data_IF_703440461347
#
_entry.id   IF_703440461347
#
_cell.length_a   1.000
_cell.length_b   1.000
_cell.length_c   1.000
_cell.angle_alpha   90.00
_cell.angle_beta   90.00
_cell.angle_gamma   90.00
#
_symmetry.space_group_name_H-M   'P 1'
#
loop_
_entity.id
_entity.type
_entity.pdbx_description
1 polymer ?
#
# COMPACT_ATOMS: atom_id res chain seq x y z
N UNK A 1 35.01 8.75 -7.42
CA UNK A 1 34.29 9.43 -5.79
C UNK A 1 32.95 10.02 -5.39
N UNK A 2 32.44 10.63 -6.21
CA UNK A 2 31.33 11.12 -6.10
C UNK A 2 29.87 10.62 -5.88
N UNK A 3 30.00 9.45 -6.50
CA UNK A 3 29.05 9.06 -6.18
C UNK A 3 29.09 7.93 -4.99
N UNK A 4 30.14 7.39 -4.53
CA UNK A 4 30.21 6.79 -3.22
C UNK A 4 29.39 7.88 -1.62
N UNK A 5 30.28 9.02 -1.76
CA UNK A 5 29.92 10.17 -0.94
C UNK A 5 28.45 10.38 -0.76
N UNK A 6 27.79 10.45 -2.24
CA UNK A 6 26.71 10.49 -2.46
C UNK A 6 24.96 9.49 -1.70
N UNK A 7 25.66 8.51 -1.49
CA UNK A 7 24.75 7.45 -0.64
C UNK A 7 24.76 7.40 0.36
N UNK A 8 26.14 7.73 1.30
CA UNK A 8 25.80 8.04 2.98
C UNK A 8 24.77 8.89 3.35
N UNK A 9 24.78 9.71 3.14
CA UNK A 9 23.56 10.42 3.89
C UNK A 9 21.79 9.98 3.94
N UNK A 10 22.16 8.87 2.46
CA UNK A 10 20.38 8.46 2.32
C UNK A 10 20.26 7.28 3.22
N UNK A 11 21.07 6.46 3.70
CA UNK A 11 21.42 5.28 5.20
C UNK A 11 21.16 5.74 6.11
N UNK A 12 21.33 7.29 6.17
CA UNK A 12 21.53 7.73 7.87
C UNK A 12 19.88 8.36 8.39
N UNK A 13 18.97 8.48 7.48
CA UNK A 13 17.63 8.99 7.45
C UNK A 13 17.01 7.41 7.71
N UNK A 14 16.37 7.45 8.93
CA UNK A 14 15.55 6.30 9.06
C UNK A 14 14.57 6.48 8.23
N UNK A 15 13.46 5.09 8.14
CA UNK A 15 12.57 4.61 7.15
C UNK A 15 11.24 5.40 7.78
N UNK A 16 11.33 5.48 9.20
CA UNK A 16 10.27 6.68 9.91
C UNK A 16 10.47 7.93 9.47
N UNK A 17 11.26 8.95 9.59
CA UNK A 17 11.54 10.18 8.82
C UNK A 17 11.27 10.14 7.40
N UNK A 18 11.53 9.29 6.50
CA UNK A 18 11.04 9.51 5.41
C UNK A 18 9.52 9.42 5.16
N UNK A 19 9.07 8.03 5.46
CA UNK A 19 7.15 8.38 5.72
C UNK A 19 7.04 9.08 6.11
N UNK A 20 7.10 9.63 7.44
CA UNK A 20 6.73 10.62 7.85
C UNK A 20 6.44 12.10 6.73
N UNK A 21 8.12 12.64 6.63
CA UNK A 21 7.31 13.51 5.36
C UNK A 21 6.60 12.91 4.42
N UNK A 22 6.76 11.98 3.32
CA UNK A 22 6.07 11.72 2.45
C UNK A 22 4.36 11.86 2.58
N UNK A 23 3.93 11.43 4.18
CA UNK A 23 2.33 11.80 4.22
C UNK A 23 2.00 13.37 4.74
N UNK A 24 3.13 14.07 5.06
CA UNK A 24 2.94 15.20 5.51
C UNK A 24 2.69 15.92 4.14
N UNK A 25 3.83 15.50 3.49
CA UNK A 25 3.38 16.23 1.97
C UNK A 25 2.52 15.94 1.13
N UNK A 26 2.03 14.89 1.06
CA UNK A 26 0.92 13.91 0.50
C UNK A 26 -0.43 14.87 0.91
N UNK A 27 -0.47 15.11 2.52
CA UNK A 27 -1.73 15.98 2.75
C UNK A 27 -1.92 17.26 2.42
N UNK A 28 -1.51 17.81 1.46
CA UNK A 28 -1.52 19.07 0.60
C UNK A 28 -1.74 18.56 -0.49
N UNK A 29 -1.08 18.23 -1.68
CA UNK A 29 -2.45 17.81 -2.81
C UNK A 29 -3.40 17.19 -2.40
N UNK A 30 -3.88 16.14 -1.67
CA UNK A 30 -4.74 15.79 -1.25
C UNK A 30 -6.15 16.68 -0.45
N UNK A 31 -5.66 17.32 0.38
CA UNK A 31 -6.58 18.70 0.98
C UNK A 31 -6.43 19.34 -0.12
N UNK A 32 -5.99 19.90 -1.17
CA UNK A 32 -6.20 20.72 -2.24
C UNK A 32 -7.22 20.41 -3.46
N UNK A 33 -7.25 18.58 -3.49
CA UNK A 33 -7.97 18.43 -4.78
C UNK A 33 -9.08 18.08 -3.75
N UNK A 34 -9.21 17.42 -2.24
CA UNK A 34 -10.39 17.22 -2.00
C UNK A 34 -11.48 18.67 -1.44
N UNK A 35 -10.97 19.74 -1.89
CA UNK A 35 -11.35 21.41 -1.16
C UNK A 35 -11.68 21.77 -3.29
N UNK A 36 -10.81 21.31 -3.82
CA UNK A 36 -11.45 21.88 -5.46
C UNK A 36 -12.67 20.62 -6.15
N UNK A 37 -12.40 19.60 -5.82
CA UNK A 37 -13.37 18.50 -6.24
C UNK A 37 -14.67 17.89 -5.33
N UNK A 38 -14.54 18.00 -3.50
CA UNK A 38 -15.25 17.57 -2.89
C UNK A 38 -16.39 18.37 -2.17
N UNK A 39 -17.58 18.07 -2.38
CA UNK A 39 -18.39 19.40 -1.65
C UNK A 39 -18.48 18.57 0.12
N UNK A 40 -18.06 19.20 0.95
CA UNK A 40 -17.55 18.74 2.31
C UNK A 40 -19.00 18.74 2.91
N UNK A 41 -19.97 17.72 2.69
CA UNK A 41 -21.27 17.52 3.69
C UNK A 41 -20.66 17.19 5.17
N UNK A 42 -20.93 18.54 5.76
CA UNK A 42 -20.48 18.33 7.88
C UNK A 42 -21.72 17.52 8.07
N UNK A 43 -22.91 17.48 7.17
CA UNK A 43 -23.84 16.39 8.40
C UNK A 43 -22.96 15.15 8.72
N UNK A 44 -22.39 14.54 7.24
CA UNK A 44 -21.94 13.16 7.57
C UNK A 44 -20.45 12.80 8.38
N UNK A 45 -20.16 13.71 8.85
CA UNK A 45 -19.45 13.88 10.06
C UNK A 45 -19.86 12.82 11.45
N UNK A 46 -19.43 11.53 10.93
CA UNK A 46 -20.37 10.89 11.80
C UNK A 46 -19.30 9.60 12.66
N UNK A 47 -19.18 8.96 13.67
CA UNK A 47 -18.56 8.18 14.37
C UNK A 47 -17.65 7.14 13.38
N UNK A 48 -18.36 6.48 12.22
CA UNK A 48 -17.90 5.46 11.47
C UNK A 48 -16.78 6.16 10.14
N UNK A 49 -16.89 6.80 9.59
CA UNK A 49 -16.19 7.40 8.88
C UNK A 49 -15.06 8.21 10.18
N UNK A 50 -14.73 8.89 11.19
CA UNK A 50 -13.68 8.66 11.88
C UNK A 50 -12.74 7.59 11.97
N UNK A 51 -14.01 6.21 12.55
CA UNK A 51 -13.21 4.89 13.09
C UNK A 51 -12.70 4.49 11.86
N UNK A 52 -13.56 4.40 10.33
CA UNK A 52 -12.49 4.12 9.38
C UNK A 52 -11.44 4.58 9.29
N UNK A 53 -11.34 6.84 9.50
CA UNK A 53 -9.94 6.70 9.05
C UNK A 53 -8.92 6.54 9.69
N UNK A 54 -9.25 6.28 10.87
CA UNK A 54 -8.26 5.65 12.37
C UNK A 54 -7.97 4.17 11.90
N UNK A 55 -8.67 3.61 11.33
CA UNK A 55 -8.36 2.10 11.19
C UNK A 55 -7.49 2.10 9.65
N UNK A 56 -7.55 3.27 9.12
CA UNK A 56 -6.80 3.31 8.25
C UNK A 56 -5.64 3.56 7.97
N UNK A 57 -5.72 4.79 9.10
CA UNK A 57 -4.56 5.43 9.54
C UNK A 57 -3.01 3.90 9.79
N UNK A 58 -3.64 3.83 10.93
CA UNK A 58 -3.31 3.41 12.42
C UNK A 58 -3.00 1.63 11.90
N UNK A 59 -3.78 1.14 11.69
CA UNK A 59 -3.16 -0.11 11.33
C UNK A 59 -3.77 -0.75 9.82
N UNK A 60 -3.69 -0.21 8.96
CA UNK A 60 -3.61 -0.49 7.19
C UNK A 60 -2.42 0.30 7.45
N UNK A 61 -2.01 1.49 7.53
CA UNK A 61 -0.54 2.12 7.22
C UNK A 61 0.53 2.12 8.56
N UNK A 62 -0.39 2.06 9.22
CA UNK A 62 0.92 1.92 10.39
C UNK A 62 1.92 0.93 10.13
N UNK A 63 1.06 -0.24 10.84
CA UNK A 63 1.38 -1.48 10.87
C UNK A 63 1.93 -2.10 9.69
N UNK A 64 1.24 -2.10 8.62
CA UNK A 64 1.51 -2.30 6.98
C UNK A 64 2.64 -1.69 7.05
N UNK A 65 3.51 -0.46 7.02
CA UNK A 65 4.73 -0.47 7.14
C UNK A 65 5.40 -0.50 8.05
N UNK A 66 4.99 -0.83 9.47
CA UNK A 66 6.27 -1.65 10.42
C UNK A 66 6.73 -3.13 9.41
N UNK A 67 5.62 -3.75 9.75
CA UNK A 67 5.76 -5.11 8.76
C UNK A 67 6.47 -5.06 7.37
N UNK A 68 5.88 -3.80 6.39
CA UNK A 68 6.95 -3.82 5.13
C UNK A 68 8.19 -2.73 5.76
N UNK A 69 8.32 -2.27 6.49
CA UNK A 69 10.09 -1.97 6.90
C UNK A 69 10.60 -3.20 7.48
N UNK A 70 10.00 -4.05 8.21
CA UNK A 70 10.68 -5.47 9.28
C UNK A 70 11.02 -6.56 7.73
N UNK A 71 10.20 -6.40 7.03
CA UNK A 71 10.15 -7.65 5.85
C UNK A 71 11.33 -6.66 4.97
N UNK A 72 11.47 -5.52 4.35
CA UNK A 72 12.86 -5.05 3.57
C UNK A 72 14.19 -5.08 4.54
N UNK A 73 14.10 -5.21 5.79
CA UNK A 73 15.31 -5.69 6.31
C UNK A 73 15.77 -6.76 6.66
N UNK A 74 15.02 -8.10 6.47
CA UNK A 74 15.17 -9.50 6.21
C UNK A 74 14.92 -10.44 5.01
N UNK A 75 14.39 -9.71 3.98
CA UNK A 75 14.52 -10.44 2.66
C UNK A 75 14.73 -9.30 1.73
N UNK A 76 15.45 -10.01 0.36
CA UNK A 76 15.41 -9.31 -0.44
C UNK A 76 14.78 -8.61 -1.35
N UNK A 77 14.94 -7.17 -2.09
CA UNK A 77 14.15 -6.78 -2.92
C UNK A 77 13.08 -7.37 -3.65
N UNK A 78 13.58 -8.09 -4.06
CA UNK A 78 12.90 -9.04 -5.13
C UNK A 78 11.50 -10.21 -4.48
N UNK A 79 12.22 -10.37 -3.14
CA UNK A 79 10.79 -11.60 -2.46
C UNK A 79 9.93 -10.55 -2.06
N UNK A 80 10.21 -9.42 -1.48
CA UNK A 80 8.90 -8.13 -1.07
C UNK A 80 8.57 -7.85 -2.38
N UNK A 81 8.57 -7.97 -3.66
CA UNK A 81 8.17 -7.16 -4.72
C UNK A 81 6.89 -8.56 -5.06
N UNK A 82 7.51 -9.92 -5.42
CA UNK A 82 6.83 -11.08 -5.43
C UNK A 82 5.29 -11.19 -4.21
N UNK A 83 5.94 -11.00 -2.82
CA UNK A 83 4.92 -10.31 -1.79
C UNK A 83 3.95 -9.42 -2.40
N UNK A 84 3.90 -8.12 -2.60
CA UNK A 84 3.00 -7.44 -3.23
C UNK A 84 1.85 -7.91 -4.06
N UNK A 85 1.97 -9.29 -4.56
CA UNK A 85 1.17 -9.42 -5.49
C UNK A 85 0.26 -10.37 -4.88
N UNK A 86 0.76 -11.02 -3.89
CA UNK A 86 -0.29 -11.60 -2.28
C UNK A 86 -1.13 -10.63 -2.01
N UNK A 87 -0.84 -9.06 -2.11
CA UNK A 87 -2.01 -8.07 -1.45
C UNK A 87 -3.20 -7.84 -2.78
N UNK A 88 -3.54 -8.07 -3.85
CA UNK A 88 -4.87 -8.26 -4.27
C UNK A 88 -5.38 -9.25 -4.34
N UNK A 89 -4.69 -10.57 -4.08
CA UNK A 89 -5.71 -11.91 -4.11
C UNK A 89 -6.52 -11.99 -2.38
N UNK A 90 -5.42 -11.42 -1.70
CA UNK A 90 -6.46 -11.21 -0.16
C UNK A 90 -7.14 -10.51 -0.01
N UNK A 91 -6.85 -9.54 -0.76
CA UNK A 91 -8.04 -8.07 -0.82
C UNK A 91 -9.17 -8.79 -1.28
N UNK A 92 -8.87 -9.56 -2.39
CA UNK A 92 -10.32 -10.30 -3.28
C UNK A 92 -11.27 -11.06 -1.62
N UNK A 93 -10.03 -12.47 -1.74
CA UNK A 93 -10.71 -12.86 -0.59
C UNK A 93 -11.22 -12.60 0.59
N UNK A 94 -10.69 -11.53 1.23
CA UNK A 94 -11.32 -10.59 2.24
C UNK A 94 -12.40 -10.08 1.97
N UNK A 95 -12.79 -9.54 0.70
CA UNK A 95 -13.69 -8.66 0.29
C UNK A 95 -15.20 -9.61 0.01
N UNK A 96 -14.71 -11.18 -0.30
CA UNK A 96 -15.74 -12.13 -0.69
C UNK A 96 -16.26 -12.58 1.20
N UNK A 97 -15.39 -12.68 1.48
CA UNK A 97 -15.56 -13.45 2.98
C UNK A 97 -15.88 -11.72 3.75
N UNK A 98 -15.80 -10.86 3.67
CA UNK A 98 -16.63 -9.99 4.73
C UNK A 98 -17.64 -8.93 3.74
N UNK A 99 -18.35 -9.19 2.86
CA UNK A 99 -18.93 -8.42 2.31
C UNK A 99 -20.12 -9.32 1.52
N UNK A 100 -19.70 -10.70 1.86
CA UNK A 100 -20.29 -11.38 1.09
C UNK A 100 -21.10 -11.45 -0.48
N UNK A 101 -19.95 -10.64 -1.09
CA UNK A 101 -20.47 -10.52 -2.59
C UNK A 101 -20.12 -11.15 -3.16
N UNK A 102 -21.20 -11.88 -4.20
CA UNK A 102 -20.92 -12.73 -5.26
C UNK A 102 -19.93 -12.62 -5.94
N UNK A 103 -19.05 -13.40 -6.41
CA UNK A 103 -17.64 -13.59 -7.23
C UNK A 103 -18.24 -12.94 -8.58
N UNK A 104 -18.18 -11.93 -9.14
CA UNK A 104 -18.27 -11.32 -9.87
C UNK A 104 -17.23 -12.02 -11.61
N UNK A 105 -18.02 -12.39 -12.61
CA UNK A 105 -16.57 -12.68 -13.71
C UNK A 105 -15.67 -11.83 -13.80
N UNK A 106 -15.54 -10.63 -13.29
CA UNK A 106 -14.71 -9.64 -13.69
C UNK A 106 -14.03 -9.48 -12.42
N UNK A 107 -14.51 -9.94 -11.38
CA UNK A 107 -13.53 -10.52 -9.76
C UNK A 107 -12.49 -11.64 -10.43
N UNK A 108 -13.22 -13.01 -10.80
CA UNK A 108 -12.53 -13.77 -11.77
C UNK A 108 -11.60 -13.94 -12.68
N UNK A 109 -11.59 -12.87 -13.39
CA UNK A 109 -10.97 -12.55 -14.32
C UNK A 109 -9.52 -11.63 -13.81
N UNK A 110 -9.57 -10.48 -12.83
CA UNK A 110 -8.75 -10.04 -12.18
C UNK A 110 -7.50 -10.78 -11.60
N UNK A 111 -8.56 -11.58 -9.92
CA UNK A 111 -7.64 -12.87 -9.95
C UNK A 111 -6.78 -13.47 -11.05
N UNK A 112 -7.24 -13.84 -11.61
CA UNK A 112 -6.34 -14.93 -13.35
C UNK A 112 -5.51 -14.11 -13.41
N UNK A 113 -5.33 -12.54 -13.96
CA UNK A 113 -4.28 -11.50 -14.38
C UNK A 113 -3.60 -11.28 -13.38
N UNK A 114 -4.03 -11.46 -11.87
CA UNK A 114 -2.69 -10.91 -11.47
C UNK A 114 -2.04 -12.27 -11.22
N UNK A 115 -2.70 -13.79 -11.07
CA UNK A 115 -2.07 -14.84 -11.14
C UNK A 115 -1.03 -15.10 -11.73
N UNK A 116 -1.71 -14.55 -13.40
CA UNK A 116 -0.90 -14.29 -14.21
C UNK A 116 0.40 -13.51 -14.65
N UNK A 117 0.41 -12.26 -13.69
CA UNK A 117 1.72 -11.48 -13.84
C UNK A 117 2.49 -12.04 -12.41
N UNK A 118 1.97 -12.69 -11.76
CA UNK A 118 2.77 -13.72 -10.62
C UNK A 118 4.01 -14.34 -11.24
N UNK A 119 2.90 -15.37 -11.68
CA UNK A 119 4.01 -16.23 -12.79
C UNK A 119 5.15 -15.77 -13.91
N UNK A 120 4.71 -15.07 -14.65
CA UNK A 120 5.42 -14.21 -15.36
C UNK A 120 6.91 -13.53 -14.87
N UNK A 121 6.36 -12.92 -13.70
CA UNK A 121 7.51 -11.83 -12.93
C UNK A 121 8.46 -12.89 -12.44
N UNK A 122 7.52 -14.33 -11.58
CA UNK A 122 8.48 -14.93 -11.07
C UNK A 122 9.74 -15.99 -12.06
N UNK A 123 8.48 -15.99 -13.28
CA UNK A 123 9.01 -17.38 -14.35
C UNK A 123 10.44 -16.82 -15.18
N UNK A 124 10.03 -15.30 -15.45
CA UNK A 124 11.56 -14.99 -15.62
C UNK A 124 13.01 -14.40 -15.53
N UNK A 125 13.15 -15.65 -14.10
CA UNK A 125 14.22 -15.07 -13.23
C UNK A 125 15.37 -16.35 -13.13
N UNK A 126 14.96 -17.72 -14.02
CA UNK A 126 15.28 -18.43 -14.20
C UNK A 126 16.67 -18.19 -15.49
N UNK A 127 17.56 -17.82 -15.27
CA UNK A 127 18.79 -17.79 -15.98
C UNK A 127 19.91 -17.33 -14.91
#
# INVERSE_FOLDING_TARGET
>A
MRLVLMVKPLRTIGEIPVVFWMMVFSLLPFGTCGVLFESVRWENLGWIPVGGLLYQGMVIAGLGFMVFSYLMKRYSPSVVASFNFVSPISGVLLSVWMLGESVTASIMIGVALVGAGLYLATGGRRE
#
